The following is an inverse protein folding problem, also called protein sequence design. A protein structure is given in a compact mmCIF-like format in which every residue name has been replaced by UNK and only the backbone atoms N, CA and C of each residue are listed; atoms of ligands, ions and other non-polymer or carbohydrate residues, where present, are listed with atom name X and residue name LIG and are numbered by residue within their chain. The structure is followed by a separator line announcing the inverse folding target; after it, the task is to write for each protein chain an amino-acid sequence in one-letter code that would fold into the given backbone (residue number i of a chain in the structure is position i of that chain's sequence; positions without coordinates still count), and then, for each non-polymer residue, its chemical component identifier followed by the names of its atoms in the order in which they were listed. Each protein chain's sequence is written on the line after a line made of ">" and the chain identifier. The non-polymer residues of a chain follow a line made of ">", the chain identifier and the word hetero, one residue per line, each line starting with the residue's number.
data_IF_889643361041
#
_entry.id   IF_889643361041
#
_cell.length_a   1.000
_cell.length_b   1.000
_cell.length_c   1.000
_cell.angle_alpha   90.00
_cell.angle_beta   90.00
_cell.angle_gamma   90.00
#
_symmetry.space_group_name_H-M   'P 1'
#
loop_
_entity.id
_entity.type
_entity.pdbx_description
1 polymer ?
#
# COMPACT_ATOMS: atom_id res chain seq x y z
N UNK A 1 27.09 25.93 9.38
CA UNK A 1 27.52 26.78 9.12
C UNK A 1 27.20 26.64 7.77
N UNK A 2 25.80 27.06 7.56
CA UNK A 2 25.39 27.38 5.77
C UNK A 2 25.73 28.94 5.26
N UNK A 3 26.99 29.18 4.61
CA UNK A 3 26.99 30.60 4.38
C UNK A 3 26.84 30.56 2.58
N UNK A 4 25.71 31.56 2.54
CA UNK A 4 24.94 31.97 1.03
C UNK A 4 26.20 32.02 0.01
N UNK A 5 25.39 31.97 -0.77
CA UNK A 5 26.02 31.87 -2.43
C UNK A 5 26.94 32.88 -2.65
N UNK A 6 28.22 33.16 -2.81
CA UNK A 6 29.16 34.11 -3.00
C UNK A 6 28.64 34.80 -4.65
N UNK A 7 28.67 36.11 -5.25
CA UNK A 7 28.55 36.51 -5.87
C UNK A 7 29.12 36.19 -7.14
N UNK A 8 30.04 35.34 -7.31
CA UNK A 8 30.57 34.43 -9.08
C UNK A 8 29.53 33.32 -9.53
N UNK A 9 29.25 32.83 -8.29
CA UNK A 9 28.32 31.42 -8.59
C UNK A 9 26.72 31.92 -9.46
N UNK A 10 26.09 33.10 -9.15
CA UNK A 10 25.06 34.16 -9.52
C UNK A 10 24.91 34.23 -10.97
N UNK A 11 26.44 34.96 -11.37
CA UNK A 11 26.62 35.35 -13.21
C UNK A 11 26.75 34.18 -13.87
N UNK A 12 27.33 33.15 -13.50
CA UNK A 12 27.50 31.82 -14.21
C UNK A 12 26.19 31.15 -14.07
N UNK A 13 25.34 31.29 -13.70
CA UNK A 13 23.94 30.99 -13.33
C UNK A 13 22.83 31.80 -14.59
N UNK A 14 22.89 32.61 -14.27
CA UNK A 14 22.50 34.00 -15.49
C UNK A 14 22.98 33.66 -16.91
N UNK A 15 24.17 33.45 -16.92
CA UNK A 15 24.60 33.30 -18.41
C UNK A 15 25.09 31.67 -19.33
N UNK A 16 24.40 30.80 -18.37
CA UNK A 16 23.82 29.44 -18.65
C UNK A 16 22.53 29.62 -19.49
N UNK A 17 22.14 30.29 -18.31
CA UNK A 17 20.07 30.33 -18.82
C UNK A 17 20.08 31.60 -20.07
N UNK A 18 20.85 31.87 -20.32
CA UNK A 18 20.31 33.06 -21.23
C UNK A 18 21.01 32.29 -22.37
N UNK A 19 22.61 31.12 -22.54
CA UNK A 19 22.59 30.74 -23.47
C UNK A 19 21.41 29.51 -24.01
N UNK A 20 20.55 29.44 -23.08
CA UNK A 20 19.36 28.07 -23.27
C UNK A 20 18.32 28.91 -24.61
N UNK A 21 18.59 30.85 -24.41
CA UNK A 21 17.51 30.87 -24.99
C UNK A 21 17.62 31.34 -26.38
N UNK A 22 18.92 31.11 -26.94
CA UNK A 22 19.38 32.14 -28.31
C UNK A 22 18.89 30.91 -28.94
N UNK A 23 18.95 29.34 -28.65
CA UNK A 23 18.89 28.19 -30.07
C UNK A 23 17.22 28.26 -29.42
N UNK A 24 16.83 28.08 -31.02
CA UNK A 24 15.59 28.19 -31.78
C UNK A 24 15.06 27.02 -31.92
N UNK A 25 14.56 26.32 -31.13
CA UNK A 25 14.28 24.57 -31.14
C UNK A 25 13.63 23.76 -30.17
N UNK A 26 11.83 23.87 -29.91
CA UNK A 26 11.49 23.39 -28.76
C UNK A 26 11.51 24.29 -27.58
N UNK A 27 11.22 24.25 -26.50
CA UNK A 27 10.44 24.96 -25.44
C UNK A 27 11.03 23.94 -24.34
N UNK A 28 11.61 22.94 -24.61
CA UNK A 28 12.55 21.83 -23.80
C UNK A 28 14.07 22.49 -23.05
N UNK A 29 13.71 23.03 -21.98
CA UNK A 29 14.77 23.04 -20.63
C UNK A 29 15.67 21.84 -21.03
N UNK A 30 17.12 21.87 -21.40
CA UNK A 30 17.87 20.81 -21.94
C UNK A 30 18.29 20.57 -20.19
N UNK A 31 17.72 19.39 -19.79
CA UNK A 31 17.82 18.57 -18.55
C UNK A 31 19.52 18.09 -17.55
N UNK A 32 20.10 18.09 -18.79
CA UNK A 32 21.63 18.10 -18.82
C UNK A 32 22.17 19.26 -18.39
N UNK A 33 22.30 20.55 -18.73
CA UNK A 33 22.76 21.79 -18.51
C UNK A 33 21.87 21.93 -16.89
N UNK A 34 20.87 21.86 -16.57
CA UNK A 34 20.34 22.30 -15.12
C UNK A 34 20.83 21.18 -14.62
N UNK A 35 21.63 19.53 -14.91
CA UNK A 35 22.29 19.07 -13.96
C UNK A 35 23.52 19.13 -13.93
N UNK A 36 24.20 19.86 -14.80
CA UNK A 36 25.64 20.20 -14.95
C UNK A 36 25.79 21.16 -14.15
N UNK A 37 24.85 22.02 -13.75
CA UNK A 37 24.63 22.93 -12.32
C UNK A 37 23.95 22.83 -11.23
N UNK A 38 23.58 21.40 -10.94
CA UNK A 38 22.81 20.78 -9.77
C UNK A 38 23.85 20.90 -8.47
N UNK A 39 23.94 21.30 -7.28
CA UNK A 39 24.97 20.96 -6.63
C UNK A 39 23.98 20.15 -5.29
N UNK A 40 24.23 18.40 -5.37
CA UNK A 40 23.90 17.85 -3.92
C UNK A 40 24.37 17.42 -2.82
N UNK A 41 23.89 17.87 -2.01
CA UNK A 41 24.10 17.27 -0.64
C UNK A 41 23.99 15.73 0.36
N UNK A 42 24.35 14.92 0.50
CA UNK A 42 23.83 13.97 1.03
C UNK A 42 24.25 13.76 2.24
N UNK A 43 23.71 13.71 3.28
CA UNK A 43 23.62 12.87 4.94
C UNK A 43 23.20 11.85 4.74
N UNK A 44 24.07 10.98 5.47
CA UNK A 44 23.96 9.37 5.86
C UNK A 44 23.62 9.59 7.18
N UNK A 45 22.71 8.22 7.58
CA UNK A 45 22.19 7.88 8.85
C UNK A 45 22.19 6.80 9.19
N UNK A 46 23.00 5.89 10.57
CA UNK A 46 22.05 4.26 10.52
C UNK A 46 21.31 4.52 11.15
N UNK A 47 20.53 5.13 11.97
CA UNK A 47 19.16 5.00 12.91
C UNK A 47 17.76 5.92 12.15
N UNK A 48 17.01 5.17 11.94
CA UNK A 48 15.93 6.17 11.44
C UNK A 48 15.35 7.33 12.63
N UNK A 49 15.76 7.10 14.02
CA UNK A 49 15.23 8.47 14.74
C UNK A 49 16.32 9.59 14.06
N UNK A 50 17.25 9.33 13.96
CA UNK A 50 18.37 10.37 13.78
C UNK A 50 17.72 11.05 11.92
N UNK A 51 17.08 9.85 11.20
CA UNK A 51 16.65 10.91 10.14
C UNK A 51 15.80 11.94 10.28
N UNK A 52 14.66 11.06 11.36
CA UNK A 52 13.25 12.24 11.38
C UNK A 52 14.07 13.62 12.10
N UNK A 53 14.91 13.11 13.20
CA UNK A 53 15.26 14.58 13.64
C UNK A 53 15.83 15.45 12.59
N UNK A 54 16.69 15.04 11.65
CA UNK A 54 17.02 15.77 10.86
C UNK A 54 16.00 16.42 9.59
N UNK A 55 15.35 15.54 9.31
CA UNK A 55 14.26 16.25 8.94
C UNK A 55 13.06 17.10 9.82
N UNK A 56 12.74 16.69 10.73
CA UNK A 56 12.52 17.65 11.77
C UNK A 56 13.07 18.97 12.03
N UNK A 57 13.85 18.73 12.10
CA UNK A 57 15.08 20.02 11.97
C UNK A 57 14.76 20.97 10.55
N UNK A 58 15.11 20.37 9.81
CA UNK A 58 15.26 21.10 8.40
C UNK A 58 13.86 21.33 7.87
N UNK A 59 12.82 20.91 8.04
CA UNK A 59 11.24 20.91 7.23
C UNK A 59 11.47 21.85 6.36
N UNK A 60 11.44 23.27 7.22
CA UNK A 60 10.95 24.61 6.40
C UNK A 60 11.93 24.47 5.04
N UNK A 61 13.23 23.60 5.24
CA UNK A 61 13.91 24.01 3.64
C UNK A 61 14.37 22.56 2.94
N UNK A 62 13.78 21.35 3.67
CA UNK A 62 13.58 20.31 2.79
C UNK A 62 11.96 20.08 2.44
N UNK A 63 11.02 20.07 2.68
CA UNK A 63 9.70 20.07 2.68
C UNK A 63 9.09 21.13 2.09
N UNK A 64 9.53 22.40 2.12
CA UNK A 64 8.47 23.18 1.48
C UNK A 64 8.89 24.18 0.44
N UNK A 65 10.46 24.13 0.09
CA UNK A 65 10.34 24.86 -0.98
C UNK A 65 9.92 23.86 -2.14
N UNK A 66 9.82 24.41 -3.76
CA UNK A 66 9.45 23.70 -4.65
C UNK A 66 10.00 22.06 -5.13
N UNK A 67 11.45 22.92 -5.14
CA UNK A 67 12.69 21.40 -5.22
C UNK A 67 12.69 20.20 -3.74
N UNK A 68 11.93 20.43 -3.08
CA UNK A 68 11.79 19.65 -2.10
C UNK A 68 11.20 17.88 -2.04
N UNK A 69 10.20 18.23 -3.30
CA UNK A 69 9.83 16.96 -3.83
C UNK A 69 11.11 16.73 -4.46
N UNK A 70 11.71 16.90 -5.26
CA UNK A 70 13.10 15.83 -5.84
C UNK A 70 14.18 15.40 -4.82
N UNK A 71 14.70 16.33 -3.97
CA UNK A 71 15.07 16.32 -3.12
C UNK A 71 15.05 14.79 -1.70
N UNK A 72 13.20 14.93 -2.22
CA UNK A 72 12.69 13.47 -1.26
C UNK A 72 13.06 12.49 -1.88
N UNK A 73 12.69 12.04 -3.37
CA UNK A 73 12.76 11.23 -4.33
C UNK A 73 14.23 10.85 -4.24
N UNK A 74 14.99 11.79 -4.21
CA UNK A 74 16.55 11.33 -4.35
C UNK A 74 17.20 10.72 -3.12
N UNK A 75 16.40 11.07 -2.14
CA UNK A 75 16.42 10.83 -0.48
C UNK A 75 16.35 9.17 -0.49
N UNK A 76 14.99 8.68 -1.20
CA UNK A 76 14.46 7.75 -1.24
C UNK A 76 15.43 6.52 -1.78
N UNK A 77 15.87 7.02 -2.75
CA UNK A 77 16.51 6.47 -3.83
C UNK A 77 17.62 5.90 -3.70
N UNK A 78 18.25 6.79 -2.76
CA UNK A 78 19.77 6.67 -2.33
C UNK A 78 19.88 5.85 -0.99
N UNK A 79 18.45 5.65 -0.19
CA UNK A 79 17.92 4.92 1.42
C UNK A 79 17.96 3.42 0.07
N UNK A 80 17.06 3.14 -0.27
CA UNK A 80 16.90 2.14 -0.94
C UNK A 80 18.11 1.61 -1.87
N UNK A 81 19.10 2.20 -2.38
CA UNK A 81 20.08 1.96 -3.75
C UNK A 81 19.73 2.26 -4.98
N UNK A 82 20.22 3.01 -5.92
CA UNK A 82 19.69 2.58 -7.39
C UNK A 82 19.58 0.96 -8.03
N UNK A 83 20.69 0.45 -7.49
CA UNK A 83 20.20 -1.19 -8.01
C UNK A 83 19.30 -2.24 -7.26
N UNK A 84 18.95 -1.86 -6.02
CA UNK A 84 17.85 -2.30 -4.97
C UNK A 84 16.47 -2.14 -5.83
N UNK A 85 16.57 -0.70 -6.32
CA UNK A 85 14.80 0.25 -6.35
C UNK A 85 15.28 -0.80 -7.90
N UNK A 86 16.18 -0.97 -9.07
CA UNK A 86 16.06 -1.64 -10.30
C UNK A 86 15.49 -2.73 -10.00
N UNK A 87 16.41 -3.72 -9.07
CA UNK A 87 15.64 -5.06 -8.90
C UNK A 87 14.25 -5.36 -8.36
N UNK A 88 13.76 -4.15 -7.84
CA UNK A 88 12.51 -4.50 -6.99
C UNK A 88 11.62 -3.86 -8.12
N UNK A 89 11.95 -3.20 -8.85
CA UNK A 89 11.19 -3.01 -10.40
C UNK A 89 10.76 -4.33 -12.05
N UNK A 90 9.11 -4.34 -11.81
CA UNK A 90 9.29 -5.40 -12.84
C UNK A 90 10.17 -5.10 -13.93
N UNK A 91 9.88 -3.67 -14.48
CA UNK A 91 10.68 -3.35 -15.74
C UNK A 91 11.40 -1.84 -15.02
N UNK A 92 12.81 -2.30 -14.92
CA UNK A 92 14.03 -1.22 -14.52
C UNK A 92 13.94 0.16 -15.88
N UNK A 93 12.91 -0.20 -17.28
CA UNK A 93 13.64 0.53 -18.22
C UNK A 93 12.35 2.10 -17.58
N UNK A 94 11.42 1.75 -16.92
CA UNK A 94 10.29 2.52 -16.42
C UNK A 94 10.90 3.99 -15.49
N UNK A 95 10.43 5.06 -16.17
CA UNK A 95 10.71 5.86 -14.86
C UNK A 95 10.39 6.22 -13.53
N UNK A 96 10.91 6.48 -12.81
CA UNK A 96 9.88 6.49 -11.10
C UNK A 96 9.36 7.60 -11.57
N UNK A 97 9.46 8.84 -12.23
CA UNK A 97 8.51 10.07 -12.53
C UNK A 97 8.05 9.85 -14.04
N UNK A 98 6.98 9.45 -14.16
CA UNK A 98 6.25 9.64 -15.35
C UNK A 98 6.42 11.01 -15.93
N UNK A 99 5.39 11.14 -17.51
CA UNK A 99 5.39 12.28 -18.21
C UNK A 99 4.37 13.36 -17.15
N UNK A 100 4.39 14.36 -17.60
CA UNK A 100 3.74 15.25 -16.71
C UNK A 100 3.75 15.54 -14.96
N UNK A 101 4.81 14.78 -14.67
CA UNK A 101 5.15 14.64 -12.79
C UNK A 101 4.35 13.94 -12.23
N UNK A 102 3.49 12.84 -13.28
CA UNK A 102 2.64 11.77 -12.51
C UNK A 102 4.19 10.58 -11.98
N UNK A 103 3.89 10.05 -10.52
CA UNK A 103 4.58 9.19 -9.64
C UNK A 103 3.92 7.61 -10.68
N UNK A 104 5.25 7.05 -10.95
CA UNK A 104 5.00 5.72 -11.31
C UNK A 104 4.22 4.93 -9.58
N UNK A 105 3.89 3.53 -9.73
CA UNK A 105 3.48 2.93 -8.99
C UNK A 105 4.88 2.52 -7.92
N UNK A 106 5.62 2.49 -8.86
CA UNK A 106 7.22 1.92 -8.36
C UNK A 106 7.53 3.31 -7.15
N UNK A 107 7.51 4.28 -7.34
CA UNK A 107 8.09 5.19 -6.73
C UNK A 107 6.86 5.64 -5.46
N UNK A 108 5.38 5.50 -5.78
CA UNK A 108 4.13 5.15 -4.56
C UNK A 108 4.87 4.07 -3.60
N UNK A 109 5.32 2.93 -3.98
CA UNK A 109 5.38 2.00 -2.85
C UNK A 109 7.26 2.23 -2.59
N UNK A 110 8.03 2.84 -3.35
CA UNK A 110 9.02 3.18 -2.53
C UNK A 110 9.05 3.89 -1.14
N UNK A 111 7.67 4.85 -1.38
CA UNK A 111 7.73 6.01 -0.11
C UNK A 111 7.17 5.13 0.75
N UNK A 112 5.92 4.20 0.43
CA UNK A 112 5.00 3.55 1.67
C UNK A 112 5.26 2.81 2.59
N UNK A 113 6.44 1.51 1.51
CA UNK A 113 6.83 0.73 2.04
C UNK A 113 8.91 0.30 1.72
N UNK A 114 9.26 1.77 1.33
CA UNK A 114 10.91 1.47 1.35
C UNK A 114 11.10 0.39 0.02
N UNK A 115 10.46 -0.14 -0.90
CA UNK A 115 10.89 -0.87 -1.96
C UNK A 115 9.76 -0.48 -3.21
N UNK A 116 10.37 -0.41 -4.47
CA UNK A 116 10.35 0.05 -5.72
C UNK A 116 9.48 -0.97 -6.35
N UNK A 117 8.21 -1.89 -5.66
CA UNK A 117 7.79 -2.66 -6.11
C UNK A 117 6.60 -2.13 -7.04
N UNK A 118 6.56 -3.23 -8.38
CA UNK A 118 5.64 -2.45 -9.47
C UNK A 118 4.05 -2.82 -8.92
N UNK A 119 3.65 -3.48 -8.58
CA UNK A 119 2.01 -3.67 -7.87
C UNK A 119 1.66 -3.34 -6.67
N UNK A 120 0.38 -3.84 -6.74
CA UNK A 120 -0.46 -3.27 -5.18
C UNK A 120 -0.85 -4.58 -4.53
N UNK A 121 -0.96 -5.77 -5.27
CA UNK A 121 -1.38 -6.74 -4.92
C UNK A 121 0.13 -7.47 -3.83
N UNK A 122 -0.33 -8.24 -2.77
CA UNK A 122 0.05 -8.91 -2.26
C UNK A 122 1.10 -10.20 -2.41
N UNK A 123 2.58 -10.34 -2.40
CA UNK A 123 3.59 -11.01 -2.55
C UNK A 123 4.09 -10.56 -3.75
N UNK A 124 3.94 -11.97 -4.58
CA UNK A 124 4.35 -12.22 -6.18
C UNK A 124 3.30 -13.24 -7.06
N UNK A 125 3.59 -12.88 -8.37
CA UNK A 125 2.27 -13.05 -9.01
C UNK A 125 3.10 -13.79 -10.34
N UNK A 126 3.25 -14.88 -10.89
CA UNK A 126 4.21 -15.20 -11.98
C UNK A 126 3.08 -15.58 -13.18
N UNK A 127 3.24 -14.89 -14.21
CA UNK A 127 2.75 -14.73 -15.41
C UNK A 127 3.23 -15.77 -16.58
N UNK A 128 2.10 -16.65 -17.44
CA UNK A 128 2.69 -16.88 -17.79
C UNK A 128 2.82 -19.03 -17.71
N UNK A 129 2.75 -19.76 -18.43
CA UNK A 129 2.33 -20.97 -18.35
C UNK A 129 4.31 -21.62 -18.46
N UNK A 130 5.16 -21.27 -18.85
CA UNK A 130 7.02 -21.45 -19.35
C UNK A 130 7.47 -20.56 -18.62
N UNK A 131 8.05 -20.98 -17.33
CA UNK A 131 9.00 -20.35 -16.52
C UNK A 131 10.29 -19.62 -17.33
N UNK A 132 10.89 -20.14 -18.60
CA UNK A 132 11.68 -19.74 -19.35
C UNK A 132 11.01 -18.20 -20.33
N UNK A 133 10.07 -18.27 -20.30
CA UNK A 133 9.18 -17.08 -20.34
C UNK A 133 8.42 -15.98 -20.02
N UNK A 134 7.89 -16.29 -19.06
CA UNK A 134 7.18 -16.10 -18.17
C UNK A 134 7.77 -14.98 -17.18
N UNK A 135 6.74 -14.24 -16.55
CA UNK A 135 7.08 -13.48 -15.95
C UNK A 135 7.09 -13.33 -14.49
N UNK A 136 7.85 -12.74 -13.82
CA UNK A 136 7.33 -12.66 -12.32
C UNK A 136 7.31 -11.00 -11.67
N UNK A 137 5.71 -10.90 -11.47
CA UNK A 137 4.95 -9.40 -10.89
C UNK A 137 5.51 -9.58 -9.46
N UNK A 138 5.68 -8.47 -9.17
CA UNK A 138 6.21 -8.43 -7.09
C UNK A 138 5.27 -7.64 -7.04
N UNK A 139 5.01 -7.53 -5.62
CA UNK A 139 3.87 -6.39 -5.18
C UNK A 139 4.46 -5.98 -3.91
N UNK A 140 3.50 -6.23 -2.69
CA UNK A 140 3.51 -5.85 -1.39
C UNK A 140 3.74 -7.13 -0.50
N UNK A 141 5.17 -6.83 -0.10
CA UNK A 141 5.99 -8.40 0.96
C UNK A 141 5.27 -8.27 2.28
N UNK A 142 4.83 -7.13 2.54
CA UNK A 142 4.79 -7.25 4.29
C UNK A 142 3.57 -6.06 4.39
N UNK A 143 3.35 -6.15 5.55
CA UNK A 143 1.89 -4.67 6.17
C UNK A 143 3.23 -3.75 6.66
N UNK A 144 2.47 -2.55 6.09
CA UNK A 144 2.94 -1.75 6.00
C UNK A 144 2.51 -0.14 7.02
N UNK A 145 3.61 0.44 7.65
CA UNK A 145 3.07 1.38 8.45
C UNK A 145 1.28 2.22 8.24
N UNK A 146 1.74 3.06 6.92
CA UNK A 146 0.44 3.64 6.23
C UNK A 146 0.13 2.51 4.56
N UNK A 147 -1.25 2.61 4.71
CA UNK A 147 -1.82 1.20 3.69
C UNK A 147 -2.18 2.75 2.56
N UNK A 148 -2.54 1.82 1.59
CA UNK A 148 -2.56 2.43 -0.12
C UNK A 148 -4.24 1.84 -0.22
N UNK A 149 -5.08 2.87 -0.75
CA UNK A 149 -6.09 2.36 -1.93
C UNK A 149 -5.98 2.85 -2.59
N UNK A 150 -6.37 2.74 -3.77
CA UNK A 150 -6.38 3.16 -5.04
C UNK A 150 -8.39 3.35 -5.67
N UNK A 151 -8.56 4.35 -6.25
CA UNK A 151 -9.75 3.97 -7.04
C UNK A 151 -10.22 3.70 -8.25
N UNK A 152 -8.66 3.19 -8.82
CA UNK A 152 -8.61 2.58 -10.14
C UNK A 152 -9.16 1.00 -9.84
N UNK A 153 -8.50 0.57 -8.94
CA UNK A 153 -9.31 -0.43 -7.86
C UNK A 153 -10.57 -1.23 -8.26
N UNK A 154 -11.47 -0.11 -7.75
CA UNK A 154 -12.97 0.21 -7.59
C UNK A 154 -13.59 -0.01 -9.51
N UNK A 155 -12.52 0.20 -10.66
CA UNK A 155 -12.92 0.33 -12.25
C UNK A 155 -12.44 -1.43 -12.47
N UNK A 156 -11.40 -2.13 -11.39
CA UNK A 156 -10.74 -3.17 -11.91
C UNK A 156 -9.93 -2.98 -12.66
N UNK A 157 -9.06 -1.93 -12.70
CA UNK A 157 -7.49 -1.65 -13.00
C UNK A 157 -6.33 -2.65 -12.73
N UNK A 158 -6.33 -2.49 -11.11
CA UNK A 158 -5.27 -3.00 -10.63
C UNK A 158 -6.45 -3.54 -9.32
N UNK A 159 -5.16 -4.91 -8.47
CA UNK A 159 -5.89 -5.33 -7.07
C UNK A 159 -5.01 -4.40 -6.31
N UNK A 160 -5.75 -3.73 -5.12
CA UNK A 160 -4.97 -3.66 -3.61
C UNK A 160 -4.70 -5.10 -2.90
N UNK A 161 -3.83 -5.76 -2.17
CA UNK A 161 -3.66 -6.67 -1.69
C UNK A 161 -4.05 -6.01 -0.21
N UNK A 162 -4.26 -7.63 0.75
CA UNK A 162 -4.85 -7.56 2.04
C UNK A 162 -3.54 -6.64 2.16
N UNK A 163 -2.40 -6.45 2.59
CA UNK A 163 -1.05 -5.77 3.36
C UNK A 163 -1.34 -4.18 3.21
N UNK A 164 -1.62 -3.43 2.13
CA UNK A 164 -1.87 -2.06 1.58
C UNK A 164 -3.79 -1.59 2.40
N UNK A 165 -4.69 -2.54 2.45
CA UNK A 165 -6.25 -2.73 2.83
C UNK A 165 -5.80 -2.59 4.41
N UNK A 166 -4.78 -3.51 5.32
CA UNK A 166 -4.39 -3.63 6.60
C UNK A 166 -3.53 -3.46 7.29
N UNK A 167 -3.10 -1.50 6.95
CA UNK A 167 -1.96 -1.31 8.05
C UNK A 167 -1.38 -1.47 8.89
N UNK A 168 -0.48 -1.36 10.00
CA UNK A 168 0.07 -1.03 10.92
C UNK A 168 -1.07 -0.32 12.00
N UNK A 169 -0.98 1.73 11.00
CA UNK A 169 -2.05 2.67 11.44
C UNK A 169 -2.63 2.88 10.38
N UNK A 170 -4.39 2.83 11.03
CA UNK A 170 -5.14 3.23 10.43
C UNK A 170 -5.01 4.97 9.82
N UNK A 171 -4.47 4.33 8.49
CA UNK A 171 -3.76 5.60 7.90
C UNK A 171 -3.44 5.12 6.91
N UNK A 172 -4.21 5.62 5.19
CA UNK A 172 -4.28 5.28 4.01
C UNK A 172 -4.15 6.31 2.98
N UNK A 173 -2.76 6.39 2.08
CA UNK A 173 -3.28 7.06 1.11
C UNK A 173 -3.96 6.53 -0.04
N UNK A 174 -4.75 7.44 -0.35
CA UNK A 174 -5.44 6.87 -1.39
C UNK A 174 -5.71 7.78 -2.67
N UNK A 175 -4.97 6.94 -3.67
CA UNK A 175 -4.48 7.18 -4.96
C UNK A 175 -5.70 7.29 -5.71
N UNK A 176 -6.45 8.50 -6.18
CA UNK A 176 -7.15 8.56 -7.72
C UNK A 176 -6.06 8.99 -9.14
N UNK A 177 -6.73 8.76 -9.65
CA UNK A 177 -5.93 9.38 -11.45
C UNK A 177 -5.05 10.60 -11.33
N UNK A 178 -5.65 11.24 -10.69
CA UNK A 178 -4.97 12.93 -10.52
C UNK A 178 -4.21 13.35 -9.17
N UNK A 179 -4.50 12.98 -8.13
CA UNK A 179 -4.56 12.93 -6.89
C UNK A 179 -4.55 12.33 -6.28
N UNK A 180 -3.17 12.59 -5.26
CA UNK A 180 -3.44 11.48 -3.56
C UNK A 180 -4.29 12.05 -2.69
N UNK A 181 -4.59 11.75 -1.66
CA UNK A 181 -5.64 11.82 -0.65
C UNK A 181 -5.32 11.48 0.59
N UNK A 182 -5.70 11.76 1.85
CA UNK A 182 -5.06 10.82 2.72
C UNK A 182 -6.16 10.77 3.68
N UNK A 183 -6.70 9.09 4.09
CA UNK A 183 -8.08 8.63 5.00
C UNK A 183 -7.12 7.98 6.37
N UNK A 184 -7.81 8.57 7.14
CA UNK A 184 -7.26 8.12 8.60
C UNK A 184 -8.85 7.80 9.81
N UNK A 185 -8.46 6.92 10.78
CA UNK A 185 -9.02 6.87 11.85
C UNK A 185 -8.41 6.97 12.97
N UNK A 186 -9.28 7.55 13.80
CA UNK A 186 -8.65 7.41 15.33
C UNK A 186 -9.37 6.20 16.14
N UNK A 187 -9.44 5.50 15.89
CA UNK A 187 -9.65 3.92 15.89
C UNK A 187 -8.48 2.94 15.47
N UNK A 188 -7.51 2.33 16.45
CA UNK A 188 -6.61 1.64 15.60
C UNK A 188 -7.24 0.12 14.97
N UNK A 189 -8.24 0.19 15.46
CA UNK A 189 -9.15 -1.31 15.40
C UNK A 189 -9.71 -1.04 13.83
N UNK A 190 -9.73 -0.20 13.61
CA UNK A 190 -10.14 -0.13 12.49
C UNK A 190 -9.54 -0.54 10.87
N UNK A 191 -8.14 -1.04 11.76
CA UNK A 191 -7.12 -1.57 10.66
C UNK A 191 -6.99 -2.44 10.53
N UNK A 192 -7.34 -3.50 11.92
CA UNK A 192 -7.40 -5.00 11.68
C UNK A 192 -7.84 -5.77 10.83
N UNK A 193 -7.43 -6.91 10.40
CA UNK A 193 -7.83 -8.16 10.19
C UNK A 193 -9.03 -9.10 10.47
N UNK A 194 -9.98 -9.31 10.41
CA UNK A 194 -10.49 -10.26 11.21
C UNK A 194 -9.84 -11.68 11.03
N UNK A 195 -9.34 -12.63 12.24
CA UNK A 195 -8.88 -13.50 12.24
C UNK A 195 -9.56 -14.75 11.33
N UNK A 196 -10.12 -14.89 10.89
CA UNK A 196 -11.14 -15.45 10.00
C UNK A 196 -11.08 -14.72 8.73
N UNK A 197 -10.87 -13.77 8.36
CA UNK A 197 -10.79 -13.43 6.51
C UNK A 197 -8.54 -13.44 7.07
N UNK A 198 -8.13 -13.25 7.81
CA UNK A 198 -6.58 -13.41 8.02
C UNK A 198 -6.65 -14.73 7.17
N UNK A 199 -6.79 -15.99 7.91
CA UNK A 199 -6.70 -17.11 7.95
C UNK A 199 -7.33 -17.91 6.33
N UNK A 200 -8.42 -16.71 5.75
CA UNK A 200 -8.44 -17.51 4.00
C UNK A 200 -7.42 -16.62 3.47
N UNK A 201 -7.35 -15.49 3.86
CA UNK A 201 -5.92 -14.72 2.94
C UNK A 201 -4.91 -15.61 2.89
N UNK A 202 -4.42 -16.05 4.05
CA UNK A 202 -3.34 -16.81 4.29
C UNK A 202 -3.18 -18.24 3.28
N UNK A 203 -4.87 -19.22 3.53
CA UNK A 203 -4.81 -19.60 2.65
C UNK A 203 -5.00 -19.32 1.10
N UNK A 204 -5.15 -18.48 0.48
CA UNK A 204 -5.33 -17.95 -0.81
C UNK A 204 -4.37 -17.32 -1.63
N UNK A 205 -3.32 -17.14 -1.00
CA UNK A 205 -2.13 -16.81 -0.79
C UNK A 205 -1.03 -17.75 -1.43
N UNK A 206 -1.52 -19.07 -0.51
CA UNK A 206 -0.28 -20.26 -0.64
C UNK A 206 -1.23 -20.91 -1.88
N UNK A 207 -2.43 -20.68 -2.46
CA UNK A 207 -3.31 -21.63 -3.47
C UNK A 207 -2.81 -20.82 -4.61
N UNK A 208 -2.90 -20.06 -4.77
CA UNK A 208 -2.71 -18.96 -5.48
C UNK A 208 -1.15 -18.65 -6.29
N UNK A 209 -0.15 -19.70 -5.90
CA UNK A 209 1.33 -19.71 -6.15
C UNK A 209 0.84 -21.20 -7.69
N UNK A 210 -0.32 -22.02 -6.80
CA UNK A 210 -0.14 -23.02 -8.03
C UNK A 210 -1.32 -23.14 -9.40
N UNK A 211 -2.14 -21.58 -9.01
CA UNK A 211 -3.62 -21.22 -9.67
C UNK A 211 -3.42 -19.58 -9.90
N UNK A 212 -2.82 -19.31 -10.60
CA UNK A 212 -2.45 -18.02 -10.71
C UNK A 212 -3.39 -17.17 -11.54
N UNK A 213 -3.94 -18.07 -12.62
CA UNK A 213 -4.73 -17.24 -13.35
C UNK A 213 -6.61 -18.05 -12.60
N UNK A 214 -6.48 -18.43 -11.08
CA UNK A 214 -7.21 -17.97 -10.94
C UNK A 214 -8.27 -19.01 -10.98
N UNK A 215 -8.56 -20.42 -11.86
CA UNK A 215 -9.24 -21.20 -11.79
C UNK A 215 -10.00 -22.05 -10.85
N UNK A 216 -9.53 -22.20 -10.12
CA UNK A 216 -10.24 -22.34 -8.66
C UNK A 216 -9.91 -23.88 -8.37
N UNK A 217 -8.33 -24.27 -9.12
CA UNK A 217 -8.27 -25.89 -8.87
C UNK A 217 -6.39 -25.73 -9.40
N UNK A 218 -5.86 -27.09 -8.29
CA UNK A 218 -4.36 -27.29 -8.16
C UNK A 218 -4.25 -28.32 -9.06
N UNK A 219 -2.91 -29.02 -9.85
CA UNK A 219 -2.71 -30.67 -9.57
C UNK A 219 -2.70 -31.27 -8.78
N UNK A 220 -3.26 -32.23 -8.23
CA UNK A 220 -2.68 -33.10 -7.31
C UNK A 220 -1.55 -32.88 -6.80
N UNK A 221 -0.53 -33.16 -8.21
CA UNK A 221 0.92 -33.52 -7.89
C UNK A 221 1.80 -32.16 -7.05
N UNK A 222 1.32 -30.95 -7.15
CA UNK A 222 1.75 -30.05 -6.40
C UNK A 222 1.14 -29.93 -5.30
N UNK A 223 0.26 -31.29 -4.60
CA UNK A 223 0.05 -30.82 -3.09
C UNK A 223 1.68 -30.60 -2.18
N UNK A 224 2.48 -31.31 -2.30
CA UNK A 224 3.78 -30.77 -0.96
C UNK A 224 3.99 -29.44 -1.02
N UNK A 225 4.27 -29.37 -2.05
CA UNK A 225 4.53 -27.52 -2.63
C UNK A 225 3.93 -27.13 -2.12
N UNK A 226 1.93 -26.94 -2.37
CA UNK A 226 0.79 -26.19 -1.38
C UNK A 226 1.12 -26.10 -0.40
N UNK A 227 1.24 -27.35 0.32
CA UNK A 227 1.03 -27.73 1.97
C UNK A 227 2.24 -26.58 2.44
N UNK A 228 3.16 -26.86 1.56
CA UNK A 228 4.15 -26.29 2.23
C UNK A 228 4.35 -24.88 2.24
N UNK A 229 4.30 -24.15 1.02
CA UNK A 229 3.55 -22.77 1.44
C UNK A 229 2.30 -22.49 2.08
N UNK A 230 1.51 -23.49 2.27
CA UNK A 230 0.65 -23.23 3.64
C UNK A 230 0.51 -23.41 5.06
N UNK A 231 2.27 -23.76 4.77
CA UNK A 231 3.09 -24.31 6.18
C UNK A 231 2.01 -25.38 7.17
N UNK A 232 1.62 -26.42 6.39
CA UNK A 232 0.82 -27.49 6.45
C UNK A 232 1.27 -28.58 6.20
N UNK A 233 2.52 -28.82 5.98
CA UNK A 233 3.28 -30.12 5.12
C UNK A 233 3.50 -31.37 6.07
N UNK A 234 3.08 -31.16 7.42
CA UNK A 234 3.37 -31.55 8.48
C UNK A 234 2.11 -32.93 8.15
N UNK A 235 0.74 -32.26 7.53
CA UNK A 235 -0.59 -33.01 7.18
C UNK A 235 -0.68 -33.45 6.00
N UNK A 236 0.47 -33.91 5.20
CA UNK A 236 0.66 -34.42 4.04
C UNK A 236 -0.73 -35.55 3.33
N UNK A 237 -0.50 -36.90 4.71
CA UNK A 237 -1.39 -38.22 4.08
C UNK A 237 -2.32 -37.62 4.83
N UNK A 238 -2.94 -36.68 5.56
CA UNK A 238 -4.60 -36.78 5.60
C UNK A 238 -5.14 -35.73 4.65
N UNK A 239 -4.55 -34.55 3.90
CA UNK A 239 -4.32 -33.93 2.81
C UNK A 239 -4.69 -35.17 1.64
N UNK A 240 -3.87 -35.70 1.40
CA UNK A 240 -3.81 -36.61 0.32
C UNK A 240 -5.75 -37.43 0.74
N UNK A 241 -5.83 -37.39 1.33
CA UNK A 241 -7.04 -38.44 1.63
C UNK A 241 -8.21 -37.50 1.61
N UNK A 242 -8.32 -36.20 2.15
CA UNK A 242 -9.16 -35.36 2.21
C UNK A 242 -9.69 -34.41 0.80
N UNK A 243 -8.40 -33.73 -0.01
CA UNK A 243 -8.60 -33.34 -0.85
C UNK A 243 -8.41 -33.29 -1.93
N UNK A 244 -7.76 -35.20 -2.50
CA UNK A 244 -7.27 -35.38 -3.48
C UNK A 244 -8.43 -36.71 -3.85
N UNK A 245 -8.87 -37.75 -3.33
CA UNK A 245 -9.87 -38.22 -3.34
C UNK A 245 -11.06 -37.71 -3.08
N UNK A 246 -11.30 -36.66 -2.81
CA UNK A 246 -12.90 -36.33 -3.12
C UNK A 246 -13.00 -36.27 -4.27
N UNK A 247 -12.42 -35.73 -5.40
CA UNK A 247 -12.31 -35.50 -6.42
C UNK A 247 -12.63 -36.99 -7.41
N UNK A 248 -13.09 -37.05 -8.47
CA UNK A 248 -13.34 -38.22 -9.34
C UNK A 248 -12.43 -39.30 -9.96
N UNK A 249 -11.43 -37.83 -10.09
CA UNK A 249 -10.32 -39.21 -10.85
C UNK A 249 -8.83 -39.25 -10.06
N UNK A 250 -8.74 -37.82 -8.54
CA UNK A 250 -7.86 -37.71 -7.84
C UNK A 250 -6.81 -36.93 -8.47
N UNK A 251 -7.08 -36.49 -9.52
CA UNK A 251 -5.93 -35.46 -10.43
C UNK A 251 -5.57 -34.14 -10.05
N UNK A 252 -6.76 -33.65 -9.58
CA UNK A 252 -7.46 -32.12 -9.21
C UNK A 252 -7.11 -31.70 -7.73
N UNK A 253 -7.06 -30.70 -7.03
CA UNK A 253 -7.34 -30.25 -5.49
C UNK A 253 -8.06 -28.96 -5.96
N UNK A 254 -9.13 -29.10 -5.26
CA UNK A 254 -10.00 -27.78 -5.31
C UNK A 254 -9.60 -26.86 -4.21
N UNK A 255 -10.13 -25.42 -4.46
CA UNK A 255 -10.40 -24.16 -3.84
C UNK A 255 -10.74 -24.42 -2.75
N UNK A 256 -12.44 -24.72 -2.95
CA UNK A 256 -13.15 -25.44 -1.82
C UNK A 256 -12.38 -26.27 -0.40
N UNK A 257 -12.48 -27.47 -1.10
CA UNK A 257 -11.68 -28.78 -0.22
C UNK A 257 -10.64 -28.41 0.48
N UNK A 258 -9.44 -27.37 -0.31
CA UNK A 258 -8.26 -26.81 0.28
C UNK A 258 -8.54 -26.03 1.06
N UNK A 259 -9.41 -24.90 0.84
CA UNK A 259 -9.69 -24.09 2.07
C UNK A 259 -10.39 -24.71 3.00
N UNK A 260 -11.32 -25.75 3.07
CA UNK A 260 -11.96 -26.54 4.52
C UNK A 260 -10.93 -27.65 5.02
N UNK A 261 -9.96 -27.75 4.37
CA UNK A 261 -8.94 -28.75 4.91
C UNK A 261 -7.80 -27.56 5.38
N UNK A 262 -7.48 -26.74 5.61
CA UNK A 262 -6.87 -25.13 5.83
C UNK A 262 -7.11 -25.19 6.61
N UNK A 263 -8.85 -24.56 7.37
CA UNK A 263 -9.56 -23.89 8.63
C UNK A 263 -9.32 -25.18 9.19
N UNK A 264 -10.03 -26.08 9.51
CA UNK A 264 -9.40 -27.53 10.15
C UNK A 264 -8.50 -27.59 10.51
N UNK A 265 -7.78 -27.58 10.11
CA UNK A 265 -5.79 -27.84 10.59
C UNK A 265 -5.40 -26.19 11.36
N UNK A 266 -5.75 -25.05 11.07
CA UNK A 266 -5.35 -23.88 11.48
C UNK A 266 -6.18 -23.83 12.76
N UNK A 267 -7.46 -23.93 13.23
CA UNK A 267 -8.11 -24.12 14.46
C UNK A 267 -7.76 -25.41 15.18
N UNK A 268 -7.33 -26.64 14.75
CA UNK A 268 -6.99 -27.70 15.56
C UNK A 268 -5.80 -27.30 15.94
N UNK A 269 -4.60 -26.81 15.41
CA UNK A 269 -3.01 -25.66 15.88
C UNK A 269 -3.66 -25.23 17.01
N UNK A 270 -4.49 -24.21 16.85
CA UNK A 270 -4.81 -23.07 17.68
C UNK A 270 -5.78 -23.84 19.21
N UNK A 271 -6.44 -24.89 19.14
CA UNK A 271 -6.63 -25.11 20.02
C UNK A 271 -5.63 -26.33 21.32
N UNK A 272 -4.81 -26.57 20.31
CA UNK A 272 -3.52 -27.47 21.32
C UNK A 272 -2.77 -26.59 21.81
N UNK A 273 -2.77 -25.34 21.23
CA UNK A 273 -1.35 -23.84 21.37
C UNK A 273 -2.46 -23.08 22.50
N UNK A 274 -3.50 -22.86 22.61
CA UNK A 274 -4.34 -22.15 23.99
C UNK A 274 -4.20 -23.04 24.73
N UNK A 275 -4.08 -23.96 25.75
CA UNK A 275 -3.85 -25.11 26.23
C UNK A 275 -2.76 -24.40 27.27
N UNK A 276 -2.34 -23.11 26.75
CA UNK A 276 -1.25 -22.53 27.80
C UNK A 276 -0.78 -21.38 28.01
N UNK A 277 -1.35 -20.34 27.49
CA UNK A 277 -1.80 -18.57 27.07
C UNK A 277 -3.35 -18.31 26.93
N UNK A 278 -2.63 -17.12 27.86
CA UNK A 278 -4.22 -15.91 27.59
C UNK A 278 -4.13 -15.52 26.11
N UNK A 279 -5.27 -16.00 25.55
CA UNK A 279 -5.68 -15.13 24.28
C UNK A 279 -5.05 -13.44 23.97
N UNK A 280 -4.33 -12.98 23.79
CA UNK A 280 -4.04 -12.21 22.67
C UNK A 280 -5.48 -11.89 22.20
N UNK A 281 -6.55 -10.65 22.53
CA UNK A 281 -8.13 -10.25 22.34
C UNK A 281 -7.49 -9.95 20.95
N UNK A 282 -8.20 -11.09 20.20
CA UNK A 282 -8.08 -10.55 18.55
C UNK A 282 -9.55 -9.38 18.26
N UNK A 283 -8.58 -8.28 18.55
CA UNK A 283 -9.98 -7.47 18.32
C UNK A 283 -10.72 -7.16 16.63
N UNK A 284 -11.73 -7.05 17.05
CA UNK A 284 -12.56 -7.45 15.77
C UNK A 284 -12.86 -6.02 15.29
N UNK A 285 -12.75 -6.01 13.94
CA UNK A 285 -12.41 -4.32 13.46
C UNK A 285 -14.31 -3.92 13.75
N UNK A 286 -14.22 -2.56 13.86
CA UNK A 286 -15.67 -2.23 14.36
C UNK A 286 -16.72 -2.39 13.26
N UNK A 287 -18.02 -2.55 12.85
CA UNK A 287 -19.06 -2.67 12.02
C UNK A 287 -19.16 -1.15 11.73
N UNK A 288 -19.22 -0.30 12.60
CA UNK A 288 -19.27 1.56 12.49
C UNK A 288 -17.97 1.82 13.00
N UNK A 289 -17.62 3.04 12.24
CA UNK A 289 -16.06 3.45 12.33
C UNK A 289 -15.82 5.08 11.85
N UNK A 290 -15.80 5.61 12.51
CA UNK A 290 -15.42 7.45 11.83
C UNK A 290 -14.02 7.39 11.07
N UNK A 291 -14.39 7.86 10.08
CA UNK A 291 -12.75 8.35 9.16
C UNK A 291 -13.00 9.67 8.48
N UNK A 292 -11.63 10.03 8.70
CA UNK A 292 -11.11 11.59 8.14
C UNK A 292 -10.79 11.51 6.58
N UNK A 293 -10.95 12.42 5.92
CA UNK A 293 -10.29 12.55 4.81
C UNK A 293 -9.25 13.69 4.55
N UNK A 294 -8.45 14.08 4.45
CA UNK A 294 -7.30 15.25 3.85
C UNK A 294 -7.20 15.52 2.75
N UNK A 295 -7.78 16.08 1.87
CA UNK A 295 -7.63 16.63 0.51
C UNK A 295 -6.31 16.95 0.58
N UNK A 296 -5.43 17.85 1.11
CA UNK A 296 -3.82 18.27 1.44
C UNK A 296 -3.82 19.40 -0.39
N UNK A 297 -5.08 19.68 -0.56
CA UNK A 297 -5.45 20.96 -1.46
C UNK A 297 -5.21 21.98 -0.61
N UNK A 298 -4.36 23.20 -1.09
CA UNK A 298 -4.59 24.67 0.28
C UNK A 298 -5.52 25.56 -0.99
N UNK A 299 -6.65 25.46 -0.13
CA UNK A 299 -7.72 26.00 -0.79
C UNK A 299 -8.11 27.16 -0.31
N UNK A 300 -9.36 27.72 -0.48
CA UNK A 300 -10.07 28.24 0.44
C UNK A 300 -11.59 27.53 0.89
N UNK A 301 -11.06 26.40 1.99
CA UNK A 301 -12.35 25.22 2.05
C UNK A 301 -11.69 24.19 3.04
N UNK A 302 -12.09 23.91 4.02
CA UNK A 302 -12.03 22.56 5.02
C UNK A 302 -11.15 21.81 4.26
N UNK A 303 -10.17 21.38 4.08
CA UNK A 303 -9.43 20.17 3.43
C UNK A 303 -10.25 18.86 4.16
N UNK A 304 -10.40 18.57 5.40
CA UNK A 304 -10.61 17.83 6.05
C UNK A 304 -12.51 17.72 6.25
N UNK A 305 -12.29 16.13 5.57
CA UNK A 305 -13.96 15.45 5.46
C UNK A 305 -14.03 14.76 6.77
N UNK A 306 -15.20 14.77 7.68
CA UNK A 306 -15.89 13.32 8.21
C UNK A 306 -16.57 12.77 7.79
N UNK A 307 -16.10 11.34 7.84
CA UNK A 307 -17.19 10.56 7.10
C UNK A 307 -17.69 8.91 8.34
N UNK A 308 -19.00 9.05 8.39
CA UNK A 308 -19.47 7.58 9.42
C UNK A 308 -19.69 6.56 8.60
N UNK A 309 -18.56 5.63 8.64
CA UNK A 309 -18.85 4.37 7.72
C UNK A 309 -19.56 2.87 8.52
N UNK A 310 -20.41 2.66 8.08
CA UNK A 310 -21.44 1.46 8.79
C UNK A 310 -21.10 0.43 7.77
N UNK A 311 -20.78 -0.86 8.16
CA UNK A 311 -20.93 -1.90 7.49
C UNK A 311 -22.05 -2.80 7.00
N UNK A 312 -23.02 -2.76 6.01
CA UNK A 312 -24.06 -3.81 5.69
C UNK A 312 -23.93 -4.88 5.23
N UNK A 313 -24.66 -6.03 5.91
CA UNK A 313 -24.94 -7.30 4.96
C UNK A 313 -25.28 -7.59 4.02
N UNK A 314 -26.23 -5.93 3.35
CA UNK A 314 -27.00 -6.22 2.00
C UNK A 314 -25.68 -5.92 1.19
N UNK A 315 -25.73 -6.66 0.13
CA UNK A 315 -25.41 -6.76 -1.35
C UNK A 315 -25.99 -5.08 -1.59
N UNK A 316 -24.73 -4.33 -2.02
CA UNK A 316 -25.44 -2.87 -2.36
C UNK A 316 -25.12 -2.62 -3.61
N UNK A 317 -24.51 -3.93 -4.41
CA UNK A 317 -24.16 -3.82 -5.97
C UNK A 317 -25.39 -4.22 -6.82
N UNK A 318 -26.16 -4.57 -6.13
CA UNK A 318 -27.71 -4.87 -6.98
C UNK A 318 -28.62 -3.95 -6.65
N UNK A 319 -28.15 -2.94 -6.10
CA UNK A 319 -29.06 -1.16 -6.14
C UNK A 319 -28.65 -0.68 -6.65
N UNK A 320 -27.42 -0.43 -6.65
CA UNK A 320 -26.17 0.33 -7.36
C UNK A 320 -25.64 0.16 -8.83
N UNK A 321 -27.11 0.72 -9.67
CA UNK A 321 -26.99 0.80 -11.03
C UNK A 321 -25.93 1.08 -12.16
N UNK A 322 -25.59 0.33 -13.24
CA UNK A 322 -24.03 1.15 -13.39
C UNK A 322 -23.37 2.30 -13.52
N UNK A 323 -22.82 2.69 -12.46
CA UNK A 323 -22.05 4.18 -11.67
C UNK A 323 -20.82 3.64 -12.22
N UNK A 324 -20.00 4.42 -13.47
CA UNK A 324 -18.78 4.65 -13.81
C UNK A 324 -18.07 5.93 -13.36
N UNK A 325 -18.95 6.96 -12.24
CA UNK A 325 -18.53 7.89 -11.59
C UNK A 325 -17.34 7.34 -10.65
N UNK A 326 -15.97 7.44 -10.14
CA UNK A 326 -15.50 7.17 -9.36
C UNK A 326 -15.82 8.22 -8.56
N UNK A 327 -16.41 7.27 -7.36
CA UNK A 327 -16.22 7.94 -5.66
C UNK A 327 -15.90 7.63 -4.88
N UNK A 328 -15.70 8.19 -3.96
CA UNK A 328 -14.75 7.86 -2.78
C UNK A 328 -15.31 6.67 -2.17
N UNK A 329 -16.45 6.68 -2.33
CA UNK A 329 -17.23 5.32 -2.33
C UNK A 329 -17.17 4.16 -2.34
N UNK A 330 -16.95 4.19 -4.12
CA UNK A 330 -16.54 3.15 -4.57
C UNK A 330 -15.07 2.36 -4.42
N UNK A 331 -14.34 3.62 -3.71
CA UNK A 331 -12.64 3.14 -3.45
C UNK A 331 -12.59 2.30 -1.82
N UNK A 332 -13.92 2.96 -1.38
CA UNK A 332 -13.70 2.43 0.60
C UNK A 332 -14.39 1.42 -0.11
N UNK A 333 -15.32 1.01 -0.62
CA UNK A 333 -15.81 -0.14 -0.54
C UNK A 333 -15.19 -1.25 -1.60
N UNK A 334 -14.23 -1.30 -1.73
CA UNK A 334 -13.33 -2.16 -1.95
C UNK A 334 -12.32 -2.58 -0.66
N UNK A 335 -12.14 -2.37 0.03
CA UNK A 335 -11.64 -2.64 1.80
C UNK A 335 -13.01 -2.66 2.54
N UNK A 336 -13.83 -2.16 2.85
CA UNK A 336 -14.85 -1.95 3.29
C UNK A 336 -16.06 -2.51 2.44
N UNK A 337 -16.68 -3.99 2.43
CA UNK A 337 -17.50 -3.91 1.42
C UNK A 337 -19.13 -3.77 1.72
N UNK A 338 -19.55 -3.28 0.82
CA UNK A 338 -21.41 -3.07 1.70
C UNK A 338 -21.25 -1.82 2.31
N UNK A 339 -19.96 -0.80 2.74
CA UNK A 339 -20.17 0.02 3.70
C UNK A 339 -21.30 1.60 3.05
N UNK A 340 -22.04 1.72 3.73
CA UNK A 340 -22.78 3.31 3.83
C UNK A 340 -22.03 3.86 4.19
N UNK A 341 -21.72 4.87 3.63
CA UNK A 341 -21.12 6.54 4.06
C UNK A 341 -21.96 7.60 4.07
N UNK A 342 -21.74 8.63 5.75
CA UNK A 342 -22.37 9.52 5.62
C UNK A 342 -21.41 10.65 6.16
N UNK A 343 -21.45 11.67 4.76
CA UNK A 343 -20.91 12.91 5.45
C UNK A 343 -21.16 13.64 7.03
N UNK A 344 -20.36 13.56 7.99
CA UNK A 344 -20.88 14.27 8.82
C UNK A 344 -20.20 16.02 8.64
N UNK A 345 -20.98 17.03 9.47
CA UNK A 345 -20.73 18.12 9.45
C UNK A 345 -19.56 18.49 10.34
N UNK A 346 -18.40 18.58 9.84
CA UNK A 346 -16.64 19.25 10.33
C UNK A 346 -17.11 20.22 11.14
N UNK A 347 -17.84 20.08 12.60
CA UNK A 347 -17.55 21.43 13.18
C UNK A 347 -16.15 21.11 14.23
N UNK A 348 -15.24 21.50 13.34
CA UNK A 348 -13.67 21.54 13.35
C UNK A 348 -13.30 22.32 14.88
N UNK A 349 -13.83 23.20 15.62
CA UNK A 349 -13.77 23.65 16.79
C UNK A 349 -13.67 22.86 18.14
N UNK A 350 -14.82 21.79 17.86
CA UNK A 350 -14.94 20.94 19.53
C UNK A 350 -14.39 19.56 19.55
N UNK A 351 -13.82 19.67 18.92
CA UNK A 351 -13.26 17.82 19.04
C UNK A 351 -11.83 17.74 19.08
N UNK A 352 -10.73 18.27 18.61
CA UNK A 352 -9.42 18.47 19.26
C UNK A 352 -9.06 18.84 20.43
N UNK A 353 -9.70 19.30 21.33
CA UNK A 353 -9.78 19.79 22.80
C UNK A 353 -10.10 18.96 23.57
N UNK A 354 -11.30 18.24 23.65
CA UNK A 354 -12.54 17.47 23.54
C UNK A 354 -11.93 16.07 24.36
N UNK A 355 -12.01 15.43 22.96
CA UNK A 355 -11.56 13.74 22.74
C UNK A 355 -9.80 13.49 23.49
N UNK A 356 -9.20 14.42 23.00
CA UNK A 356 -7.49 14.55 23.42
C UNK A 356 -7.59 14.77 25.37
N UNK A 357 -8.08 15.85 25.55
CA UNK A 357 -8.29 15.86 27.13
C UNK A 357 -9.12 15.02 27.48
N UNK A 358 -10.18 14.11 26.96
CA UNK A 358 -10.66 13.08 27.71
C UNK A 358 -9.85 11.73 27.52
N UNK A 359 -8.86 11.61 26.68
CA UNK A 359 -8.04 10.30 27.06
C UNK A 359 -6.36 10.73 27.70
N UNK A 360 -6.09 12.25 27.56
CA UNK A 360 -5.27 12.36 28.71
C UNK A 360 -5.97 12.14 30.16
N UNK A 361 -7.18 12.26 30.49
CA UNK A 361 -7.44 11.88 31.91
C UNK A 361 -7.84 10.59 32.30
N UNK A 362 -7.79 9.90 31.36
CA UNK A 362 -8.51 8.25 31.49
C UNK A 362 -7.17 7.48 31.52
N UNK A 363 -5.79 8.10 31.32
CA UNK A 363 -4.62 7.11 31.15
C UNK A 363 -3.81 7.56 32.57
N UNK A 364 -4.09 8.12 33.23
CA UNK A 364 -3.35 9.05 34.62
C UNK A 364 -4.53 8.30 35.36
N UNK A 365 -4.32 6.78 35.62
CA UNK A 365 -4.85 5.97 37.27
C UNK A 365 -4.40 5.03 37.51
#
# INVERSE_FOLDING_TARGET
>A
MLQGPKGQDTEQMQAMVAASREGGGSDQLDVSIIMAGAKAWVASFTRVQDVMAFYHKHQDTLLRPAPSVLALVLSLVLTRTIEEVKGDMDDATVPLVGRFGHCSQELVNLLLIGKATSNCFDGQKFLGDDPSTGMLLKGVDREPLVGYLSEVEAMRYLEVGVHYKHPIHPLWVLGSPNHYTTLFSLDPTVSKLPPNVKMQNDATQAFRQFDPEQFGFVKSDNLFALLTAANLVQHFEEAKKHVVQNTQDGSIILWHDFLEFFRTKRVMERAQQAGGASAVSDAVPPRKMTLYHFDGQDPPGPSLHRFLVELSDIDQTFAQGDRYEVTLEAALQTRWPNCLITECDASVAAFASSEMESRMRSGGG
#
